data_IF_800618919253
#
_entry.id   IF_800618919253
#
_cell.length_a   1.000
_cell.length_b   1.000
_cell.length_c   1.000
_cell.angle_alpha   90.00
_cell.angle_beta   90.00
_cell.angle_gamma   90.00
#
_symmetry.space_group_name_H-M   'P 1'
#
loop_
_entity.id
_entity.type
_entity.pdbx_description
1 polymer ?
#
# COMPACT_ATOMS: atom_id res chain seq x y z
N UNK A 1 12.69 -26.71 1.42
CA UNK A 1 13.30 -26.62 2.59
C UNK A 1 14.10 -25.89 3.00
N UNK A 2 13.90 -24.20 2.63
CA UNK A 2 15.17 -23.33 2.58
C UNK A 2 15.07 -22.52 3.90
N UNK A 3 16.46 -22.70 4.20
CA UNK A 3 16.99 -21.77 5.09
C UNK A 3 16.58 -20.56 5.26
N UNK A 4 15.39 -20.11 6.06
CA UNK A 4 15.82 -18.54 6.71
C UNK A 4 16.89 -18.55 7.55
N UNK A 5 18.26 -17.81 7.10
CA UNK A 5 19.10 -17.42 8.05
C UNK A 5 18.12 -16.48 8.69
N UNK A 6 17.43 -16.42 9.74
CA UNK A 6 17.71 -14.68 10.19
C UNK A 6 18.83 -14.48 11.16
N UNK A 7 18.99 -13.57 10.37
CA UNK A 7 20.30 -12.31 10.70
C UNK A 7 19.56 -12.00 11.94
N UNK A 8 19.41 -12.79 13.00
CA UNK A 8 18.93 -11.86 14.29
C UNK A 8 20.72 -11.31 14.85
N UNK A 9 20.12 -10.16 14.06
CA UNK A 9 20.86 -9.08 14.67
C UNK A 9 20.36 -8.50 16.54
N UNK A 10 21.35 -8.96 16.93
CA UNK A 10 20.38 -8.85 18.70
C UNK A 10 21.05 -7.43 18.50
N UNK A 11 20.16 -6.63 18.47
CA UNK A 11 20.77 -5.23 18.99
C UNK A 11 20.88 -5.21 20.20
N UNK A 12 22.23 -4.61 20.56
CA UNK A 12 22.70 -5.01 21.93
C UNK A 12 21.74 -4.08 23.34
N UNK A 13 21.54 -5.25 24.03
CA UNK A 13 20.86 -5.08 25.33
C UNK A 13 20.76 -3.50 25.87
N UNK A 14 22.16 -2.89 25.72
CA UNK A 14 22.74 -1.17 26.29
C UNK A 14 22.46 -0.78 25.38
N UNK A 15 22.39 -0.45 24.07
CA UNK A 15 22.38 0.64 23.06
C UNK A 15 21.68 1.76 23.20
N UNK A 16 22.19 2.94 23.46
CA UNK A 16 21.53 4.16 24.07
C UNK A 16 21.07 4.54 22.92
N UNK A 17 19.39 4.72 23.62
CA UNK A 17 18.64 5.13 22.61
C UNK A 17 19.12 6.13 21.51
N UNK A 18 19.37 5.86 20.04
CA UNK A 18 19.79 7.07 19.61
C UNK A 18 19.53 8.75 19.32
N UNK A 19 20.57 9.21 20.16
CA UNK A 19 20.39 10.81 20.38
C UNK A 19 20.23 11.38 18.92
N UNK A 20 19.51 13.19 18.48
CA UNK A 20 19.79 13.67 17.14
C UNK A 20 21.19 13.62 17.23
N UNK A 21 22.30 13.87 17.70
CA UNK A 21 24.06 14.06 17.05
C UNK A 21 24.30 12.22 16.91
N UNK A 22 23.50 11.07 17.15
CA UNK A 22 24.06 10.12 16.54
C UNK A 22 24.56 9.61 15.16
N UNK A 23 25.58 9.55 14.62
CA UNK A 23 26.00 9.73 13.09
C UNK A 23 25.92 8.04 12.91
N UNK A 24 24.98 7.97 11.98
CA UNK A 24 24.82 6.60 11.47
C UNK A 24 26.03 6.37 9.79
N UNK A 25 26.17 5.45 9.51
CA UNK A 25 27.33 5.26 8.27
C UNK A 25 26.74 4.18 7.45
N UNK A 26 26.37 4.37 6.58
CA UNK A 26 25.78 4.07 5.12
C UNK A 26 26.91 3.08 4.91
N UNK A 27 26.27 2.19 3.58
CA UNK A 27 27.85 0.95 3.19
C UNK A 27 28.41 1.68 2.50
N UNK A 28 28.23 3.06 1.84
CA UNK A 28 28.61 3.78 0.89
C UNK A 28 29.80 4.84 1.61
N UNK A 29 29.62 5.11 2.91
CA UNK A 29 30.65 5.61 3.54
C UNK A 29 30.23 7.09 4.01
N UNK A 30 28.67 7.17 3.70
CA UNK A 30 28.46 8.47 3.93
C UNK A 30 27.81 8.37 4.77
N UNK A 31 28.19 9.67 6.25
CA UNK A 31 27.50 9.96 7.43
C UNK A 31 26.22 10.67 7.67
N UNK A 32 25.67 10.12 8.28
CA UNK A 32 24.17 10.99 8.65
C UNK A 32 24.31 11.21 10.39
N UNK A 33 23.66 12.31 10.52
CA UNK A 33 23.08 12.01 11.75
C UNK A 33 21.65 11.88 12.08
N UNK A 34 20.97 11.35 13.21
CA UNK A 34 19.72 10.80 12.83
C UNK A 34 18.73 11.77 13.20
N UNK A 35 19.26 12.86 13.79
CA UNK A 35 18.40 14.00 13.66
C UNK A 35 18.39 14.63 12.35
N UNK A 36 19.25 14.65 11.76
CA UNK A 36 19.55 14.74 9.76
C UNK A 36 18.39 13.85 9.49
N UNK A 37 18.32 12.47 9.10
CA UNK A 37 17.17 11.78 8.97
C UNK A 37 15.99 12.76 8.84
N UNK A 38 15.55 12.68 10.43
CA UNK A 38 14.28 12.99 10.61
C UNK A 38 14.30 14.73 10.23
N UNK A 39 15.20 15.48 10.16
CA UNK A 39 14.77 16.80 9.84
C UNK A 39 15.09 17.10 8.32
N UNK A 40 15.89 16.57 7.65
CA UNK A 40 16.59 17.06 6.43
C UNK A 40 15.04 16.59 5.04
N UNK A 41 15.08 17.60 4.18
CA UNK A 41 14.39 18.10 3.05
C UNK A 41 15.17 17.09 1.98
N UNK A 42 16.30 16.42 2.18
CA UNK A 42 17.37 16.11 1.23
C UNK A 42 17.01 14.51 1.21
N UNK A 43 16.90 13.72 2.18
CA UNK A 43 16.51 12.66 2.41
C UNK A 43 14.96 12.58 2.51
N UNK A 44 14.83 11.70 1.17
CA UNK A 44 13.47 11.48 0.94
C UNK A 44 13.08 10.14 1.67
N UNK A 45 11.82 10.75 2.28
CA UNK A 45 11.46 9.55 3.41
C UNK A 45 10.24 8.54 2.57
N UNK A 46 10.10 7.20 2.97
CA UNK A 46 8.77 6.51 2.20
C UNK A 46 7.50 6.73 2.61
N UNK A 47 7.39 6.90 1.75
CA UNK A 47 5.62 7.58 1.97
C UNK A 47 4.72 6.04 2.90
N UNK A 48 5.14 4.86 2.92
CA UNK A 48 4.53 4.43 3.59
C UNK A 48 5.83 3.70 4.86
N UNK A 49 5.61 4.48 6.33
CA UNK A 49 6.00 3.75 6.87
C UNK A 49 5.58 2.01 7.52
N UNK A 50 6.54 1.45 7.73
CA UNK A 50 6.01 0.28 7.70
C UNK A 50 5.10 0.03 9.16
N UNK A 51 4.03 -0.47 9.39
CA UNK A 51 3.41 -0.70 10.54
C UNK A 51 2.20 0.18 10.71
N UNK A 52 2.18 1.35 10.08
CA UNK A 52 0.93 2.13 9.83
C UNK A 52 -0.22 1.78 8.86
N UNK A 53 -1.35 2.49 9.59
CA UNK A 53 -2.47 1.89 8.54
C UNK A 53 -2.73 1.70 7.69
N UNK A 54 -2.05 2.96 6.31
CA UNK A 54 -1.83 3.27 5.17
C UNK A 54 -1.25 2.10 4.60
N UNK A 55 -0.30 1.46 5.03
CA UNK A 55 0.69 -0.15 4.88
C UNK A 55 -0.66 -1.15 4.85
N UNK A 56 -0.96 -1.39 5.42
CA UNK A 56 -2.21 -2.66 5.57
C UNK A 56 -3.30 -2.31 4.58
N UNK A 57 -3.75 -0.90 4.37
CA UNK A 57 -4.96 -1.12 2.91
C UNK A 57 -4.40 -1.13 1.95
N UNK A 58 -3.09 -0.52 1.76
CA UNK A 58 -2.75 -0.75 0.60
C UNK A 58 -2.45 -2.77 -0.25
N UNK A 59 -1.68 -3.04 0.56
CA UNK A 59 -1.75 -4.45 0.55
C UNK A 59 -3.02 -5.45 0.52
N UNK A 60 -3.77 -5.04 0.91
CA UNK A 60 -5.37 -5.54 1.10
C UNK A 60 -6.15 -5.16 -0.04
N UNK A 61 -5.87 -3.71 -0.34
CA UNK A 61 -6.69 -3.59 -2.05
C UNK A 61 -5.59 -4.13 -3.02
N UNK A 62 -4.57 -4.22 -3.11
CA UNK A 62 -3.82 -4.75 -3.95
C UNK A 62 -3.97 -5.99 -4.00
N UNK A 63 -4.45 -6.94 -2.95
CA UNK A 63 -5.36 -8.44 -3.35
C UNK A 63 -6.04 -8.37 -4.02
N UNK A 64 -6.96 -7.69 -3.50
CA UNK A 64 -8.36 -7.43 -4.14
C UNK A 64 -8.40 -7.47 -5.68
N UNK A 65 -7.69 -6.51 -5.86
CA UNK A 65 -7.52 -6.22 -7.07
C UNK A 65 -6.57 -7.58 -8.13
N UNK A 66 -5.57 -7.71 -7.52
CA UNK A 66 -5.11 -8.65 -8.11
C UNK A 66 -6.13 -10.22 -8.30
N UNK A 67 -7.16 -10.52 -7.23
CA UNK A 67 -7.79 -11.49 -7.10
C UNK A 67 -9.08 -11.44 -8.29
N UNK A 68 -9.42 -9.85 -8.67
CA UNK A 68 -10.16 -9.63 -9.46
C UNK A 68 -9.93 -9.57 -11.55
N UNK A 69 -8.20 -9.13 -11.14
CA UNK A 69 -7.40 -9.09 -12.68
C UNK A 69 -7.49 -11.00 -13.20
N UNK A 70 -7.38 -11.83 -12.26
CA UNK A 70 -7.28 -12.94 -12.33
C UNK A 70 -8.92 -13.86 -13.04
N UNK A 71 -9.96 -13.78 -12.12
CA UNK A 71 -11.24 -13.31 -12.93
C UNK A 71 -11.71 -13.10 -14.08
N UNK A 72 -10.65 -12.29 -14.69
CA UNK A 72 -10.61 -11.27 -16.10
C UNK A 72 -10.27 -12.90 -17.37
N UNK A 73 -9.90 -13.48 -17.07
CA UNK A 73 -9.12 -14.61 -17.66
C UNK A 73 -10.12 -15.97 -17.63
N UNK A 74 -11.66 -15.92 -16.55
CA UNK A 74 -12.21 -17.18 -16.66
C UNK A 74 -13.35 -16.18 -18.05
N UNK A 75 -13.85 -17.35 -18.33
CA UNK A 75 -15.18 -16.77 -19.28
C UNK A 75 -16.76 -16.50 -17.97
N UNK A 76 -17.56 -16.29 -18.34
CA UNK A 76 -18.80 -16.44 -17.33
C UNK A 76 -19.35 -15.12 -16.78
N UNK A 77 -20.70 -14.97 -16.68
CA UNK A 77 -21.46 -13.56 -16.07
C UNK A 77 -20.96 -13.58 -14.44
N UNK A 78 -20.89 -14.53 -14.35
CA UNK A 78 -20.58 -14.80 -12.90
C UNK A 78 -18.85 -14.32 -12.57
N UNK A 79 -17.86 -14.76 -13.45
CA UNK A 79 -16.71 -14.34 -12.84
C UNK A 79 -16.51 -12.36 -13.39
N UNK A 80 -17.10 -12.11 -14.38
CA UNK A 80 -17.43 -10.71 -14.53
C UNK A 80 -18.11 -10.17 -13.68
N UNK A 81 -18.79 -10.26 -13.10
CA UNK A 81 -19.87 -9.57 -11.82
C UNK A 81 -18.46 -9.89 -10.67
N UNK A 82 -17.84 -11.20 -10.55
CA UNK A 82 -17.03 -10.97 -9.52
C UNK A 82 -15.54 -9.91 -9.54
N UNK A 83 -15.38 -10.13 -10.95
CA UNK A 83 -14.26 -8.74 -11.11
C UNK A 83 -14.69 -7.40 -10.70
N UNK A 84 -15.82 -7.04 -11.27
CA UNK A 84 -16.73 -5.83 -10.56
C UNK A 84 -16.71 -5.38 -8.96
N UNK A 85 -16.89 -6.51 -8.73
CA UNK A 85 -17.07 -6.33 -7.02
C UNK A 85 -15.86 -6.75 -6.56
N UNK A 86 -14.39 -7.51 -6.93
CA UNK A 86 -13.52 -6.79 -6.15
C UNK A 86 -12.40 -6.33 -6.30
N UNK A 87 -12.67 -5.39 -8.12
CA UNK A 87 -12.06 -4.46 -8.59
C UNK A 87 -12.85 -3.16 -7.40
N UNK A 88 -13.85 -2.92 -7.42
CA UNK A 88 -14.52 -2.15 -6.62
C UNK A 88 -13.79 -1.46 -5.47
N UNK A 89 -13.84 -2.83 -4.69
CA UNK A 89 -13.28 -2.89 -2.92
C UNK A 89 -12.12 -2.65 -3.12
N UNK A 90 -11.11 -2.85 -4.11
CA UNK A 90 -9.56 -2.88 -4.52
C UNK A 90 -9.12 -1.17 -4.46
N UNK A 91 -10.44 -0.69 -5.16
CA UNK A 91 -10.30 0.70 -5.79
C UNK A 91 -10.43 1.49 -4.98
N UNK A 92 -11.70 1.12 -3.90
CA UNK A 92 -12.13 1.98 -2.88
C UNK A 92 -11.53 1.96 -1.29
N UNK A 93 -10.52 1.00 -1.42
CA UNK A 93 -9.04 0.87 -0.75
C UNK A 93 -7.83 2.10 -1.19
N UNK A 94 -7.63 1.66 -2.26
CA UNK A 94 -6.31 2.59 -2.91
C UNK A 94 -6.92 3.80 -2.56
N UNK A 95 -8.27 4.63 -2.86
CA UNK A 95 -9.03 5.58 -2.60
C UNK A 95 -8.51 6.25 -1.31
N UNK A 96 -9.18 5.29 -0.45
CA UNK A 96 -8.46 5.65 0.55
C UNK A 96 -7.25 5.74 1.01
N UNK A 97 -6.15 4.56 0.31
CA UNK A 97 -4.73 5.05 0.55
C UNK A 97 -4.43 6.56 0.17
N UNK A 98 -5.01 7.02 -1.36
CA UNK A 98 -4.56 8.17 -1.40
C UNK A 98 -5.27 9.68 -0.78
N UNK A 99 -6.23 9.27 0.05
CA UNK A 99 -6.88 9.80 0.91
C UNK A 99 -5.90 10.61 1.92
N UNK A 100 -5.05 9.13 2.83
CA UNK A 100 -4.25 9.03 3.70
C UNK A 100 -2.82 9.78 3.20
N UNK A 101 -2.44 9.62 2.12
CA UNK A 101 -1.59 10.41 1.34
C UNK A 101 -1.45 11.55 1.16
N UNK A 102 -2.52 12.29 1.09
CA UNK A 102 -2.81 13.14 0.58
C UNK A 102 -2.52 13.20 -1.18
N UNK A 103 -2.50 12.07 -1.99
CA UNK A 103 -1.71 12.08 -3.20
C UNK A 103 -3.31 12.37 -4.35
N UNK A 104 -3.51 13.87 -4.74
CA UNK A 104 -4.68 14.00 -5.50
C UNK A 104 -4.70 12.99 -7.14
N UNK A 105 -3.38 12.65 -7.29
CA UNK A 105 -3.85 11.41 -8.32
C UNK A 105 -4.41 10.10 -8.17
N UNK A 106 -3.94 9.40 -6.91
CA UNK A 106 -4.39 8.41 -6.93
C UNK A 106 -5.91 8.34 -6.17
N UNK A 107 -6.36 9.45 -5.35
CA UNK A 107 -7.60 9.81 -5.06
C UNK A 107 -8.77 10.13 -6.84
N UNK A 108 -8.52 10.71 -7.72
CA UNK A 108 -9.11 10.87 -8.54
C UNK A 108 -9.41 9.69 -9.79
N UNK A 109 -7.95 8.70 -9.60
CA UNK A 109 -7.77 7.48 -10.24
C UNK A 109 -9.21 6.29 -9.73
N UNK A 110 -8.42 6.60 -8.93
CA UNK A 110 -9.27 5.46 -8.11
C UNK A 110 -10.77 5.91 -7.87
N UNK A 111 -10.74 6.80 -7.51
CA UNK A 111 -12.55 7.66 -7.07
C UNK A 111 -13.18 7.80 -8.52
N UNK A 112 -12.74 7.74 -9.92
CA UNK A 112 -13.50 7.56 -11.13
C UNK A 112 -13.87 6.18 -10.89
N UNK A 113 -13.15 5.21 -10.94
CA UNK A 113 -13.21 3.52 -11.26
C UNK A 113 -14.32 3.28 -10.17
N UNK A 114 -13.91 4.02 -8.62
CA UNK A 114 -15.36 3.09 -8.28
C UNK A 114 -16.67 3.44 -8.23
N UNK A 115 -17.10 4.87 -9.06
CA UNK A 115 -18.05 5.27 -9.69
C UNK A 115 -18.33 4.69 -10.63
N UNK A 116 -17.74 4.50 -11.77
CA UNK A 116 -17.71 3.43 -13.06
C UNK A 116 -18.43 2.23 -12.73
N UNK A 117 -17.53 1.40 -11.72
CA UNK A 117 -17.94 0.17 -11.45
C UNK A 117 -18.89 -0.18 -10.55
N UNK A 118 -19.57 0.95 -9.25
CA UNK A 118 -20.43 0.97 -8.40
C UNK A 118 -22.13 1.17 -9.55
N UNK A 119 -21.68 2.06 -10.62
CA UNK A 119 -22.88 2.26 -11.60
C UNK A 119 -22.87 0.97 -12.48
N UNK A 120 -22.28 0.28 -12.98
CA UNK A 120 -22.49 -0.81 -13.93
C UNK A 120 -22.87 -1.72 -12.87
N UNK A 121 -22.72 -2.79 -11.59
CA UNK A 121 -23.50 -2.78 -10.64
C UNK A 121 -24.66 -2.56 -10.06
N UNK A 122 -24.77 -1.67 -9.91
CA UNK A 122 -26.30 -1.04 -10.01
C UNK A 122 -27.09 -1.34 -10.57
N UNK A 123 -26.85 -0.91 -12.11
CA UNK A 123 -27.50 -1.48 -13.29
C UNK A 123 -27.46 -2.43 -13.33
N UNK A 124 -26.78 -3.60 -12.92
CA UNK A 124 -26.66 -5.03 -13.21
C UNK A 124 -28.04 -5.56 -12.47
N UNK A 125 -27.82 -5.02 -10.75
CA UNK A 125 -28.49 -5.29 -9.76
C UNK A 125 -30.49 -4.86 -10.27
N UNK A 126 -30.58 -3.36 -10.95
CA UNK A 126 -31.65 -3.36 -11.41
C UNK A 126 -32.34 -4.09 -12.22
N UNK A 127 -31.33 -5.22 -13.18
CA UNK A 127 -31.84 -5.60 -14.29
C UNK A 127 -32.32 -6.83 -14.14
N UNK A 128 -32.05 -7.40 -12.59
CA UNK A 128 -32.59 -8.61 -12.15
C UNK A 128 -33.79 -8.53 -11.34
N UNK A 129 -34.04 -6.95 -11.13
CA UNK A 129 -35.34 -6.82 -10.20
C UNK A 129 -36.45 -7.29 -11.43
#
# INVERSE_FOLDING_TARGET
MSIKKEFSIKEPENSPTPTPDTVIKTDKGVEYSVGEIQHSKRILKSATPKGDLSWYVKWISSMFILMAVMMRAQDGEQFQTADRILSLIGCMGWTWVGLLWKDRALIILNGIIVFALGSALLGQFIRWL
#
